data_IF_862265008999
#
_entry.id   IF_862265008999
#
_cell.length_a   1.000
_cell.length_b   1.000
_cell.length_c   1.000
_cell.angle_alpha   90.00
_cell.angle_beta   90.00
_cell.angle_gamma   90.00
#
_symmetry.space_group_name_H-M   'P 1'
#
loop_
_entity.id
_entity.type
_entity.pdbx_description
1 polymer ?
#
# COMPACT_ATOMS: atom_id res chain seq x y z
N UNK A 1 -14.48 -4.08 14.96
CA UNK A 1 -12.86 -5.04 14.48
C UNK A 1 -12.82 -5.21 13.21
N UNK A 2 -11.31 -5.17 12.61
CA UNK A 2 -11.20 -5.38 11.40
C UNK A 2 -9.63 -6.89 11.32
N UNK A 3 -10.17 -7.62 10.45
CA UNK A 3 -9.13 -8.68 10.82
C UNK A 3 -8.80 -9.10 9.21
N UNK A 4 -7.73 -9.46 9.24
CA UNK A 4 -7.21 -10.05 8.01
C UNK A 4 -7.78 -11.44 7.83
N UNK A 5 -8.42 -11.67 6.68
CA UNK A 5 -8.69 -12.54 6.63
C UNK A 5 -7.44 -14.06 5.62
N UNK A 6 -7.12 -13.00 5.48
CA UNK A 6 -5.30 -14.00 5.31
C UNK A 6 -4.75 -14.46 6.66
N UNK A 7 -4.84 -14.24 7.81
CA UNK A 7 -4.40 -14.45 8.96
C UNK A 7 -5.15 -15.09 9.71
N UNK A 8 -6.58 -15.09 9.44
CA UNK A 8 -7.50 -16.06 10.04
C UNK A 8 -7.32 -17.31 9.38
N UNK A 9 -6.73 -17.48 8.25
CA UNK A 9 -6.58 -18.71 7.65
C UNK A 9 -5.36 -19.42 7.93
N UNK A 10 -4.36 -18.54 8.93
CA UNK A 10 -3.69 -19.26 9.59
C UNK A 10 -3.96 -20.21 10.75
N UNK A 11 -5.23 -19.88 11.31
CA UNK A 11 -5.64 -20.65 12.34
C UNK A 11 -6.42 -21.59 12.46
N UNK A 12 -7.36 -21.28 11.11
CA UNK A 12 -8.76 -22.04 11.18
C UNK A 12 -8.52 -22.61 9.70
N UNK A 13 -9.06 -24.00 9.28
CA UNK A 13 -9.32 -24.24 8.08
C UNK A 13 -10.66 -23.75 7.94
N UNK A 14 -10.56 -22.78 6.59
CA UNK A 14 -11.87 -22.26 5.41
C UNK A 14 -11.86 -22.97 4.28
N UNK A 15 -13.30 -23.39 4.11
CA UNK A 15 -13.36 -23.81 2.94
C UNK A 15 -12.90 -23.27 1.56
N UNK A 16 -12.10 -24.00 0.58
CA UNK A 16 -11.61 -23.12 -0.62
C UNK A 16 -12.71 -22.24 -1.56
N UNK A 17 -14.04 -23.04 -1.52
CA UNK A 17 -15.09 -22.67 -2.18
C UNK A 17 -15.99 -21.31 -1.61
N UNK A 18 -15.71 -21.13 -0.43
CA UNK A 18 -16.45 -19.67 -0.38
C UNK A 18 -15.79 -18.43 -0.23
N UNK A 19 -16.72 -17.71 -0.56
CA UNK A 19 -16.38 -16.21 -0.99
C UNK A 19 -16.24 -15.66 0.30
N UNK A 20 -15.49 -14.43 0.55
CA UNK A 20 -15.25 -13.67 1.52
C UNK A 20 -16.59 -12.78 2.17
N UNK A 21 -17.59 -13.09 1.28
CA UNK A 21 -18.70 -12.52 1.12
C UNK A 21 -19.59 -13.47 1.65
N UNK A 22 -19.58 -14.41 1.28
CA UNK A 22 -20.61 -15.74 2.14
C UNK A 22 -19.88 -15.89 3.40
N UNK A 23 -18.75 -16.05 3.76
CA UNK A 23 -17.71 -16.23 4.54
C UNK A 23 -18.59 -15.03 5.79
N UNK A 24 -18.78 -13.81 5.21
CA UNK A 24 -19.06 -12.87 6.78
C UNK A 24 -20.51 -13.04 6.81
N UNK A 25 -21.27 -13.36 6.45
CA UNK A 25 -22.61 -13.62 6.01
C UNK A 25 -22.90 -14.76 7.06
N UNK A 26 -22.52 -15.95 6.97
CA UNK A 26 -22.46 -16.97 7.92
C UNK A 26 -21.83 -16.52 9.29
N UNK A 27 -20.90 -15.94 9.43
CA UNK A 27 -20.07 -14.97 10.77
C UNK A 27 -21.05 -14.60 11.19
N UNK A 28 -22.01 -13.49 11.15
CA UNK A 28 -22.87 -12.85 10.73
C UNK A 28 -24.40 -13.45 11.67
N UNK A 29 -24.75 -14.50 10.72
CA UNK A 29 -25.40 -15.36 11.22
C UNK A 29 -25.60 -16.34 12.44
N UNK A 30 -23.97 -16.81 13.20
CA UNK A 30 -23.87 -17.59 14.30
C UNK A 30 -22.90 -17.10 15.00
N UNK A 31 -22.31 -16.23 14.87
CA UNK A 31 -21.31 -15.79 16.05
C UNK A 31 -21.33 -13.98 16.21
N UNK A 32 -20.97 -13.20 15.45
CA UNK A 32 -20.91 -12.00 15.25
C UNK A 32 -20.95 -11.31 13.91
N UNK A 33 -21.42 -10.29 13.86
CA UNK A 33 -21.84 -9.15 13.01
C UNK A 33 -20.70 -8.80 11.82
N UNK A 34 -20.77 -9.23 10.82
CA UNK A 34 -19.74 -7.99 9.94
C UNK A 34 -20.49 -7.44 9.41
N UNK A 35 -19.97 -6.23 9.60
CA UNK A 35 -20.55 -4.93 9.05
C UNK A 35 -19.72 -4.34 7.52
N UNK A 36 -18.50 -5.02 7.23
CA UNK A 36 -18.24 -4.76 5.78
C UNK A 36 -16.65 -5.51 5.42
N UNK A 37 -16.29 -5.67 4.34
CA UNK A 37 -15.61 -6.24 3.40
C UNK A 37 -14.56 -5.40 2.71
N UNK A 38 -13.27 -5.57 3.15
CA UNK A 38 -12.62 -4.76 2.22
C UNK A 38 -11.56 -5.30 1.12
N UNK A 39 -11.45 -5.54 0.28
CA UNK A 39 -10.29 -5.79 -1.07
C UNK A 39 -9.26 -4.99 -0.79
N UNK A 40 -7.93 -5.50 -0.11
CA UNK A 40 -6.92 -4.47 -0.27
C UNK A 40 -6.25 -4.74 -1.97
N UNK A 41 -5.46 -3.88 -2.02
CA UNK A 41 -4.44 -4.13 -3.11
C UNK A 41 -4.95 -3.89 -4.61
N UNK A 42 -6.07 -3.83 -4.68
CA UNK A 42 -6.51 -3.61 -6.18
C UNK A 42 -6.62 -2.38 -6.73
N UNK A 43 -5.69 -1.21 -6.40
CA UNK A 43 -5.44 0.37 -7.04
C UNK A 43 -3.81 0.18 -6.79
N UNK A 44 -3.17 -1.14 -6.39
CA UNK A 44 -2.05 -0.29 -6.19
C UNK A 44 -1.07 -0.96 -7.84
N UNK A 45 -1.68 -0.47 -9.04
CA UNK A 45 -1.00 -0.72 -10.33
C UNK A 45 -0.26 0.35 -10.37
N UNK A 46 1.06 -0.17 -11.09
CA UNK A 46 2.19 0.60 -11.20
C UNK A 46 3.08 1.23 -10.08
N UNK A 47 2.70 0.49 -9.33
CA UNK A 47 3.65 0.51 -7.60
C UNK A 47 4.64 -0.57 -6.93
N UNK A 48 5.69 -0.28 -7.03
CA UNK A 48 6.94 -0.99 -6.25
C UNK A 48 7.69 -0.65 -5.62
N UNK A 49 8.26 -1.87 -4.98
CA UNK A 49 9.22 -1.85 -3.70
C UNK A 49 10.62 -0.65 -4.35
N UNK A 50 10.74 0.24 -3.92
CA UNK A 50 11.94 1.06 -4.11
C UNK A 50 12.58 1.04 -2.81
N UNK A 51 14.31 1.16 -3.22
CA UNK A 51 15.40 1.33 -1.74
C UNK A 51 15.86 2.99 -2.22
N UNK A 52 15.45 3.68 -1.11
CA UNK A 52 16.87 4.76 -0.98
C UNK A 52 18.09 4.56 -1.13
N UNK A 53 18.31 5.19 -2.22
CA UNK A 53 20.40 4.78 -2.42
C UNK A 53 20.98 6.47 -1.59
N UNK A 54 20.25 7.12 -2.32
CA UNK A 54 20.39 8.65 -1.69
C UNK A 54 19.67 10.11 -1.17
N UNK A 55 19.58 10.83 0.00
CA UNK A 55 19.16 11.51 -0.08
C UNK A 55 20.36 13.16 0.25
N UNK A 56 19.68 13.85 -0.64
CA UNK A 56 20.27 15.59 -0.67
C UNK A 56 19.27 16.09 -0.38
N UNK A 57 19.10 17.77 0.39
CA UNK A 57 18.52 18.44 0.58
C UNK A 57 17.92 19.22 -0.83
N UNK A 58 17.32 19.40 -1.22
CA UNK A 58 17.00 20.57 -2.72
C UNK A 58 17.26 21.56 -2.20
N UNK A 59 18.18 22.03 -3.69
CA UNK A 59 18.76 23.60 -3.32
C UNK A 59 17.88 24.90 -3.81
N UNK A 60 16.65 24.51 -3.98
CA UNK A 60 15.83 25.66 -3.87
C UNK A 60 14.40 25.60 -2.97
N UNK A 61 14.28 24.42 -1.92
CA UNK A 61 13.57 24.11 -1.07
C UNK A 61 14.16 23.61 0.09
N UNK A 62 13.91 24.31 1.31
CA UNK A 62 14.36 23.78 2.55
C UNK A 62 13.71 22.90 3.44
N UNK A 63 12.50 22.55 2.56
CA UNK A 63 11.18 21.50 2.93
C UNK A 63 11.68 19.96 2.15
N UNK A 64 12.30 20.46 0.96
CA UNK A 64 12.11 18.90 -0.37
C UNK A 64 13.53 18.45 -0.10
N UNK A 65 13.51 17.06 -0.31
CA UNK A 65 14.61 16.36 -0.23
C UNK A 65 14.56 15.69 -2.12
N UNK A 66 15.93 15.16 -2.36
CA UNK A 66 16.47 14.73 -3.51
C UNK A 66 16.68 13.67 -3.57
N UNK A 67 15.66 12.62 -3.35
CA UNK A 67 15.64 11.04 -3.41
C UNK A 67 16.55 10.15 -4.77
N UNK A 68 17.21 9.68 -4.40
CA UNK A 68 17.85 8.71 -5.77
C UNK A 68 17.16 7.07 -5.10
N UNK A 69 16.54 6.79 -5.65
CA UNK A 69 15.57 5.43 -4.88
C UNK A 69 16.08 4.61 -6.28
N UNK A 70 16.28 3.20 -5.88
CA UNK A 70 16.38 1.91 -6.56
C UNK A 70 14.87 1.35 -6.70
N UNK A 71 14.43 0.94 -8.13
CA UNK A 71 13.78 0.28 -8.09
C UNK A 71 13.77 -1.05 -9.00
N UNK A 72 14.58 -1.72 -8.79
CA UNK A 72 15.64 -2.73 -9.35
C UNK A 72 16.13 -3.02 -10.68
N UNK A 73 15.29 -2.22 -11.72
CA UNK A 73 15.08 -2.21 -13.37
C UNK A 73 16.27 -0.81 -13.11
N UNK A 74 16.11 0.40 -12.44
CA UNK A 74 16.40 1.54 -12.92
C UNK A 74 16.87 2.47 -11.72
N UNK A 75 17.39 3.42 -11.60
CA UNK A 75 17.54 4.56 -10.59
C UNK A 75 17.03 5.77 -10.74
N UNK A 76 16.18 6.24 -9.72
CA UNK A 76 15.21 7.19 -10.69
C UNK A 76 15.81 8.05 -9.13
N UNK A 77 15.41 9.48 -9.85
CA UNK A 77 15.81 10.63 -8.70
C UNK A 77 14.18 11.21 -8.82
N UNK A 78 13.60 11.59 -7.70
CA UNK A 78 12.19 11.84 -7.32
C UNK A 78 12.66 13.09 -5.70
N UNK A 79 11.61 14.29 -6.41
CA UNK A 79 11.80 15.00 -5.31
C UNK A 79 10.48 14.52 -4.10
N UNK A 80 10.80 14.44 -3.46
CA UNK A 80 10.26 14.10 -2.05
C UNK A 80 10.06 14.87 -0.56
N UNK A 81 9.26 15.36 -0.04
CA UNK A 81 8.59 16.33 1.30
C UNK A 81 8.65 15.61 2.26
N UNK A 82 8.76 14.12 2.29
CA UNK A 82 8.43 13.22 3.54
C UNK A 82 9.61 13.52 4.39
N UNK A 83 9.52 13.70 6.13
CA UNK A 83 10.37 14.33 7.07
C UNK A 83 10.91 12.88 7.43
N UNK A 84 10.46 11.62 7.61
CA UNK A 84 10.39 10.48 8.47
C UNK A 84 10.95 9.70 6.91
N UNK A 85 11.69 9.99 5.72
CA UNK A 85 12.66 9.62 5.15
C UNK A 85 14.11 9.36 5.35
N UNK A 86 15.31 8.16 4.83
CA UNK A 86 16.51 8.09 5.51
C UNK A 86 17.53 6.92 4.17
N UNK A 87 18.28 6.77 4.13
CA UNK A 87 18.92 6.40 2.77
C UNK A 87 19.03 4.62 3.54
N UNK A 88 19.05 3.84 2.61
CA UNK A 88 18.52 2.59 2.74
C UNK A 88 17.05 1.90 2.83
N UNK A 89 16.49 2.85 3.13
CA UNK A 89 14.66 2.78 3.41
C UNK A 89 14.18 2.19 2.08
N UNK A 90 13.27 0.94 2.71
CA UNK A 90 12.23 0.46 1.42
C UNK A 90 11.30 1.39 1.51
N UNK A 91 10.80 1.81 0.39
CA UNK A 91 9.26 2.67 0.35
C UNK A 91 8.17 1.92 -1.32
N UNK A 92 7.13 2.20 -0.62
CA UNK A 92 6.29 1.86 -2.02
C UNK A 92 6.43 3.04 -2.70
N UNK A 93 6.97 2.54 -4.14
CA UNK A 93 7.52 3.49 -5.10
C UNK A 93 6.21 3.78 -6.28
N UNK A 94 5.64 4.65 -6.44
CA UNK A 94 4.57 5.24 -7.75
C UNK A 94 5.45 5.37 -8.65
N UNK A 95 5.24 4.77 -10.31
CA UNK A 95 6.63 5.27 -11.09
C UNK A 95 5.09 6.02 -11.91
N UNK A 96 5.69 6.87 -12.76
CA UNK A 96 5.13 7.27 -13.64
C UNK A 96 3.73 7.00 -14.38
N UNK A 97 2.44 7.35 -14.53
CA UNK A 97 1.85 6.33 -14.89
C UNK A 97 1.16 5.32 -13.82
N UNK A 98 1.43 5.46 -12.49
CA UNK A 98 0.55 4.91 -11.38
C UNK A 98 -0.59 5.46 -10.61
N UNK A 99 -1.60 5.19 -10.34
CA UNK A 99 -2.65 6.14 -10.20
C UNK A 99 -3.17 5.62 -8.88
N UNK A 100 -3.32 6.32 -8.04
CA UNK A 100 -3.78 6.17 -6.17
C UNK A 100 -4.81 7.11 -5.58
N UNK A 101 -5.36 7.11 -4.30
CA UNK A 101 -6.14 7.86 -4.13
C UNK A 101 -5.26 9.28 -3.00
N UNK A 102 -5.71 10.05 -3.32
CA UNK A 102 -4.87 11.71 -3.01
C UNK A 102 -5.69 11.09 -1.37
N UNK A 103 -4.09 11.10 -0.42
CA UNK A 103 -5.10 10.99 1.22
C UNK A 103 -5.95 9.87 1.67
N UNK A 104 -6.09 8.93 0.57
CA UNK A 104 -6.78 8.11 0.75
C UNK A 104 -8.32 7.62 0.04
N UNK A 105 -8.43 9.22 -0.42
CA UNK A 105 -9.60 9.80 -0.17
C UNK A 105 -9.94 9.84 -1.97
N UNK A 106 -11.33 9.92 -2.55
CA UNK A 106 -11.56 10.15 -3.37
C UNK A 106 -11.35 8.65 -4.11
N UNK A 107 -11.40 9.71 -6.34
CA UNK A 107 -10.83 8.98 -6.83
C UNK A 107 -9.78 8.79 -7.37
N UNK A 108 -9.50 7.74 -7.82
CA UNK A 108 -7.39 7.14 -8.53
C UNK A 108 -7.42 8.64 -9.43
N UNK A 109 -6.13 9.35 -9.01
CA UNK A 109 -5.76 10.10 -9.77
C UNK A 109 -4.26 9.81 -9.68
N UNK A 110 -3.73 10.66 -11.25
CA UNK A 110 -2.61 9.68 -11.67
C UNK A 110 -1.25 11.05 -11.01
#
# INVERSE_FOLDING_TARGET
MQLSLNWLKDFVNIPKNITPEKLGELLTLHTVEVESIKKLGENLGNIVVGKILKLEPHPNADKLKLAIVDIGQEKLKVVCGGSNLYEGMLVAFAKVGAKIKWHGQGELVE
#
